data_IF_824427395853
#
_entry.id   IF_824427395853
#
_cell.length_a   1.000
_cell.length_b   1.000
_cell.length_c   1.000
_cell.angle_alpha   90.00
_cell.angle_beta   90.00
_cell.angle_gamma   90.00
#
_symmetry.space_group_name_H-M   'P 1'
#
loop_
_entity.id
_entity.type
_entity.pdbx_description
1 polymer ?
#
# COMPACT_ATOMS: atom_id res chain seq x y z
N UNK A 1 -53.24 10.44 0.44
CA UNK A 1 -52.42 11.69 0.93
C UNK A 1 -51.85 11.65 1.72
N UNK A 2 -52.55 10.81 3.07
CA UNK A 2 -51.31 10.57 4.15
C UNK A 2 -50.28 9.74 4.19
N UNK A 3 -50.59 8.78 3.65
CA UNK A 3 -49.02 7.77 2.88
C UNK A 3 -48.03 8.06 2.02
N UNK A 4 -48.42 9.11 1.47
CA UNK A 4 -47.34 10.00 0.83
C UNK A 4 -46.39 10.97 1.19
N UNK A 5 -47.02 11.91 2.50
CA UNK A 5 -47.00 12.37 3.41
C UNK A 5 -45.64 11.75 4.53
N UNK A 6 -45.98 10.27 4.76
CA UNK A 6 -45.12 9.88 5.58
C UNK A 6 -43.97 9.27 4.65
N UNK A 7 -43.94 8.83 3.59
CA UNK A 7 -42.87 9.00 2.96
C UNK A 7 -42.04 9.86 2.41
N UNK A 8 -42.67 11.07 2.12
CA UNK A 8 -42.00 11.68 1.79
C UNK A 8 -41.23 12.44 2.97
N UNK A 9 -41.67 12.25 3.95
CA UNK A 9 -40.68 12.22 5.83
C UNK A 9 -39.95 11.36 5.55
N UNK A 10 -40.14 9.89 5.88
CA UNK A 10 -38.75 9.33 6.12
C UNK A 10 -38.46 9.60 4.87
N UNK A 11 -38.29 9.98 3.43
CA UNK A 11 -37.22 10.05 2.55
C UNK A 11 -36.10 11.26 3.20
N UNK A 12 -37.00 12.60 3.49
CA UNK A 12 -35.65 13.74 3.91
C UNK A 12 -35.41 13.12 5.31
N UNK A 13 -35.84 12.25 6.38
CA UNK A 13 -35.26 11.61 7.29
C UNK A 13 -33.64 11.07 6.71
N UNK A 14 -33.98 10.13 5.89
CA UNK A 14 -32.86 8.96 5.57
C UNK A 14 -31.81 9.87 5.04
N UNK A 15 -32.48 10.89 3.89
CA UNK A 15 -31.16 11.98 3.31
C UNK A 15 -30.30 12.58 4.26
N UNK A 16 -30.92 13.08 5.70
CA UNK A 16 -30.55 13.91 6.42
C UNK A 16 -29.41 12.91 7.66
N UNK A 17 -29.78 11.75 7.31
CA UNK A 17 -29.26 10.55 8.32
C UNK A 17 -27.94 10.14 7.19
N UNK A 18 -28.39 9.81 6.50
CA UNK A 18 -26.84 9.86 5.25
C UNK A 18 -25.37 10.97 5.15
N UNK A 19 -26.37 11.92 5.19
CA UNK A 19 -25.84 13.37 5.14
C UNK A 19 -24.87 13.02 6.54
N UNK A 20 -25.30 13.26 7.76
CA UNK A 20 -24.28 12.88 8.92
C UNK A 20 -23.73 11.63 9.03
N UNK A 21 -24.02 10.45 8.45
CA UNK A 21 -22.97 9.52 8.39
C UNK A 21 -21.80 9.75 7.23
N UNK A 22 -21.77 10.49 6.49
CA UNK A 22 -21.35 10.84 5.54
C UNK A 22 -19.88 12.11 6.48
N UNK A 23 -20.83 12.64 6.98
CA UNK A 23 -19.33 13.83 7.82
C UNK A 23 -18.59 13.11 8.87
N UNK A 24 -19.60 12.16 9.68
CA UNK A 24 -19.10 11.65 10.62
C UNK A 24 -17.68 10.77 10.01
N UNK A 25 -17.55 10.27 8.59
CA UNK A 25 -17.02 9.27 8.00
C UNK A 25 -15.95 9.56 7.26
N UNK A 26 -15.74 11.70 7.15
CA UNK A 26 -15.30 12.20 6.84
C UNK A 26 -14.21 12.45 7.95
N UNK A 27 -14.99 12.83 8.98
CA UNK A 27 -13.86 13.13 10.43
C UNK A 27 -13.01 12.01 10.56
N UNK A 28 -13.96 10.69 10.74
CA UNK A 28 -13.01 9.65 11.17
C UNK A 28 -11.40 9.54 9.96
N UNK A 29 -11.59 9.55 8.67
CA UNK A 29 -10.84 9.90 7.82
C UNK A 29 -9.72 10.68 8.15
N UNK A 30 -9.78 11.94 8.55
CA UNK A 30 -8.91 12.82 9.12
C UNK A 30 -8.23 12.40 10.40
N UNK A 31 -9.00 12.29 11.10
CA UNK A 31 -7.80 11.67 12.62
C UNK A 31 -7.41 10.53 11.67
N UNK A 32 -7.74 9.15 10.85
CA UNK A 32 -6.85 8.34 10.68
C UNK A 32 -5.23 8.96 9.56
N UNK A 33 -5.65 10.30 8.97
CA UNK A 33 -4.78 10.57 8.43
C UNK A 33 -3.96 10.99 9.38
N UNK A 34 -4.08 12.46 10.36
CA UNK A 34 -3.16 12.78 11.60
C UNK A 34 -2.54 11.42 12.58
N UNK A 35 -2.81 9.86 12.45
CA UNK A 35 -2.59 9.31 13.39
C UNK A 35 -1.18 8.40 12.04
N UNK A 36 -1.61 8.42 10.70
CA UNK A 36 -0.63 7.94 9.48
C UNK A 36 1.15 9.47 9.56
N UNK A 37 0.53 10.52 10.11
CA UNK A 37 1.24 11.58 9.78
C UNK A 37 2.13 11.48 11.00
N UNK A 38 1.52 11.23 12.58
CA UNK A 38 2.31 11.02 13.79
C UNK A 38 3.19 9.64 13.64
N UNK A 39 2.56 8.66 12.92
CA UNK A 39 3.46 7.35 12.55
C UNK A 39 5.11 7.58 11.84
N UNK A 40 4.85 8.49 10.75
CA UNK A 40 5.29 8.80 9.83
C UNK A 40 6.50 9.40 10.54
N UNK A 41 6.51 10.63 11.62
CA UNK A 41 7.42 11.54 12.65
C UNK A 41 8.49 10.21 13.31
N UNK A 42 7.32 9.20 13.83
CA UNK A 42 8.03 8.27 14.69
C UNK A 42 9.23 7.97 13.92
N UNK A 43 8.83 7.54 12.49
CA UNK A 43 10.22 6.90 11.92
C UNK A 43 11.62 8.02 11.75
N UNK A 44 11.36 9.04 11.20
CA UNK A 44 11.61 10.26 10.71
C UNK A 44 12.68 11.14 11.37
N UNK A 45 11.60 11.26 12.56
CA UNK A 45 12.46 11.86 14.28
C UNK A 45 13.05 10.91 14.99
N UNK A 46 12.41 10.09 15.60
CA UNK A 46 12.78 9.36 16.87
C UNK A 46 13.31 7.59 16.36
N UNK A 47 13.45 7.18 15.28
CA UNK A 47 13.61 6.03 14.36
C UNK A 47 12.60 4.90 15.24
N UNK A 48 11.70 5.01 16.00
CA UNK A 48 11.29 4.46 16.71
C UNK A 48 10.14 3.45 16.06
N UNK A 49 10.36 2.20 15.84
CA UNK A 49 9.26 1.76 14.58
C UNK A 49 8.12 1.25 15.47
N UNK A 50 8.35 1.07 16.86
CA UNK A 50 6.78 0.71 17.56
C UNK A 50 6.23 1.61 17.52
N UNK A 51 6.56 2.67 18.16
CA UNK A 51 5.66 4.01 18.26
C UNK A 51 4.93 4.13 17.13
N UNK A 52 5.97 3.56 15.52
CA UNK A 52 5.09 4.56 14.59
C UNK A 52 3.93 3.28 13.80
N UNK A 53 4.06 1.89 14.16
CA UNK A 53 3.15 0.51 14.33
C UNK A 53 1.85 0.76 15.13
N UNK A 54 1.79 1.13 16.49
CA UNK A 54 0.95 1.70 17.05
C UNK A 54 0.28 2.96 17.00
N UNK A 55 0.60 3.40 16.10
CA UNK A 55 0.23 4.67 15.03
C UNK A 55 -0.62 4.54 14.07
N UNK A 56 0.18 3.82 13.11
CA UNK A 56 -0.35 3.13 11.92
C UNK A 56 -2.07 2.02 12.41
N UNK A 57 -1.36 1.36 13.17
CA UNK A 57 -2.34 0.29 14.16
C UNK A 57 -4.14 1.30 14.31
N UNK A 58 -3.88 2.23 14.54
CA UNK A 58 -4.63 3.88 15.40
C UNK A 58 -5.31 4.08 13.95
N UNK A 59 -4.40 4.46 13.28
CA UNK A 59 -5.38 4.90 11.65
C UNK A 59 -6.00 3.93 11.26
N UNK A 60 -5.60 2.53 11.04
CA UNK A 60 -6.78 1.64 10.87
C UNK A 60 -7.95 0.98 11.24
N UNK A 61 -7.40 1.76 13.04
CA UNK A 61 -8.89 1.19 13.68
C UNK A 61 -9.78 2.19 13.33
N UNK A 62 -9.43 3.38 12.93
CA UNK A 62 -10.65 4.66 12.11
C UNK A 62 -10.70 4.31 11.10
N UNK A 63 -9.95 3.90 9.79
CA UNK A 63 -10.38 3.85 8.34
C UNK A 63 -9.70 2.42 7.91
N UNK A 64 -9.92 1.00 8.06
CA UNK A 64 -9.77 -0.41 7.94
C UNK A 64 -9.14 0.10 6.54
N UNK A 65 -9.57 1.00 5.30
CA UNK A 65 -9.58 0.89 4.11
C UNK A 65 -8.26 1.75 3.70
N UNK A 66 -7.78 2.44 4.25
CA UNK A 66 -6.22 3.42 4.52
C UNK A 66 -5.06 2.63 4.06
N UNK A 67 -4.78 2.61 2.96
CA UNK A 67 -4.00 1.76 2.30
C UNK A 67 -2.65 2.23 1.98
N UNK A 68 -2.45 3.57 2.38
CA UNK A 68 -0.89 4.13 2.91
C UNK A 68 -0.68 3.89 4.34
N UNK A 69 -1.80 4.03 5.13
CA UNK A 69 -1.08 2.68 6.51
C UNK A 69 -1.19 1.59 6.35
N UNK A 70 -1.91 0.94 5.57
CA UNK A 70 -1.24 -0.30 5.56
C UNK A 70 0.17 -0.70 4.81
N UNK A 71 0.33 0.54 4.13
CA UNK A 71 1.71 0.25 2.98
C UNK A 71 3.10 0.87 4.42
N UNK A 72 2.62 1.83 4.93
CA UNK A 72 3.60 2.34 5.77
C UNK A 72 4.27 1.29 7.01
N UNK A 73 3.14 0.70 7.19
CA UNK A 73 3.13 -0.33 8.41
C UNK A 73 3.94 -1.57 8.08
N UNK A 74 3.55 -1.61 6.47
CA UNK A 74 4.09 -3.01 6.21
C UNK A 74 5.67 -2.74 5.88
N UNK A 75 5.78 -1.69 5.24
CA UNK A 75 7.62 -1.12 5.16
C UNK A 75 7.83 -1.01 6.60
N UNK A 76 7.69 -0.62 7.73
CA UNK A 76 8.04 -0.41 8.80
C UNK A 76 8.59 -2.07 9.62
N UNK A 77 7.51 -2.83 9.71
CA UNK A 77 7.71 -4.58 9.70
C UNK A 77 8.68 -4.89 9.20
N UNK A 78 8.59 -4.53 7.87
CA UNK A 78 9.67 -5.06 6.80
C UNK A 78 11.26 -4.84 7.30
N UNK A 79 11.45 -3.36 7.73
CA UNK A 79 12.57 -3.51 7.63
C UNK A 79 12.90 -3.56 9.46
N UNK A 80 12.19 -3.87 10.42
CA UNK A 80 12.16 -4.93 11.76
C UNK A 80 12.24 -6.16 11.44
N UNK A 81 12.60 -6.55 10.47
CA UNK A 81 12.60 -8.23 9.71
C UNK A 81 11.63 -9.16 10.41
N UNK A 82 10.12 -8.36 10.33
CA UNK A 82 8.81 -9.01 11.09
C UNK A 82 8.07 -9.19 9.51
N UNK A 83 9.06 -10.16 8.95
CA UNK A 83 8.37 -10.51 7.03
C UNK A 83 7.05 -10.85 7.32
N UNK A 84 6.75 -11.60 8.12
CA UNK A 84 5.03 -12.09 8.09
C UNK A 84 3.92 -11.13 8.49
N UNK A 85 4.32 -10.26 9.30
CA UNK A 85 3.27 -9.10 9.44
C UNK A 85 3.24 -8.59 8.30
N UNK A 86 4.53 -8.00 7.69
CA UNK A 86 4.54 -7.17 6.78
C UNK A 86 4.16 -8.00 5.61
N UNK A 87 4.03 -9.04 5.23
CA UNK A 87 3.48 -9.69 4.18
C UNK A 87 2.24 -9.60 4.15
N UNK A 88 1.24 -10.00 5.43
CA UNK A 88 0.15 -9.81 5.91
C UNK A 88 -0.42 -7.89 5.43
N UNK A 89 0.28 -6.83 5.79
CA UNK A 89 -0.07 -5.54 5.27
C UNK A 89 -0.06 -5.35 4.10
N UNK A 90 1.30 -5.87 3.57
CA UNK A 90 1.07 -5.74 1.51
C UNK A 90 -0.21 -6.55 1.16
N UNK A 91 -0.41 -7.79 1.48
CA UNK A 91 -1.55 -8.48 1.04
C UNK A 91 -2.65 -7.90 1.27
N UNK A 92 -2.95 -7.27 2.34
CA UNK A 92 -4.58 -6.06 2.53
C UNK A 92 -4.67 -5.09 1.55
N UNK A 93 -3.47 -4.68 1.71
CA UNK A 93 -3.01 -3.15 0.79
C UNK A 93 -3.01 -3.42 -0.81
N UNK A 94 -2.88 -4.38 -1.11
CA UNK A 94 -2.85 -5.19 -2.99
C UNK A 94 -4.27 -5.80 -3.07
N UNK A 95 -5.23 -6.39 -2.06
CA UNK A 95 -6.33 -6.76 -1.57
C UNK A 95 -7.34 -5.57 -2.31
N UNK A 96 -7.34 -4.59 -1.16
CA UNK A 96 -7.65 -3.48 -1.40
C UNK A 96 -7.32 -2.43 -2.69
N UNK A 97 -6.37 -2.46 -3.31
CA UNK A 97 -6.70 -2.00 -4.33
C UNK A 97 -5.33 -2.45 -5.04
N UNK A 98 -5.49 -3.09 -6.34
CA UNK A 98 -4.70 -4.32 -7.07
C UNK A 98 -4.00 -3.51 -7.90
N UNK A 99 -4.09 -2.09 -7.84
CA UNK A 99 -3.41 -1.15 -9.11
C UNK A 99 -2.06 -0.56 -8.24
N UNK A 100 -2.20 -0.60 -6.82
CA UNK A 100 -1.49 0.08 -6.02
C UNK A 100 -0.26 -0.21 -6.24
N UNK A 101 0.61 0.91 -6.94
CA UNK A 101 2.01 0.62 -7.28
C UNK A 101 2.75 0.23 -6.51
N UNK A 102 3.05 0.93 -4.76
CA UNK A 102 3.54 0.78 -3.85
C UNK A 102 3.30 -0.78 -2.68
N UNK A 103 1.65 -0.65 -2.99
CA UNK A 103 1.63 -2.31 -2.54
C UNK A 103 2.01 -3.63 -3.52
N UNK A 104 2.29 -3.23 -4.62
CA UNK A 104 2.54 -4.45 -5.62
C UNK A 104 4.17 -4.33 -5.45
N UNK A 105 4.73 -3.68 -5.53
CA UNK A 105 5.92 -3.30 -5.64
C UNK A 105 6.96 -3.84 -4.26
N UNK A 106 6.28 -3.13 -2.99
CA UNK A 106 6.80 -3.45 -1.60
C UNK A 106 6.70 -5.13 -1.36
N UNK A 107 5.22 -6.02 -1.22
CA UNK A 107 5.10 -6.89 -1.56
C UNK A 107 5.87 -7.89 -2.48
N UNK A 108 6.39 -7.65 -3.78
CA UNK A 108 7.27 -8.13 -4.40
C UNK A 108 8.79 -8.26 -3.61
N UNK A 109 8.96 -6.88 -3.29
CA UNK A 109 10.38 -6.87 -2.54
C UNK A 109 11.04 -7.66 -1.39
N UNK A 110 9.44 -8.30 -0.90
CA UNK A 110 9.36 -8.37 0.33
C UNK A 110 9.51 -10.37 -0.02
N UNK A 111 8.58 -10.50 -1.00
CA UNK A 111 8.50 -12.03 -1.55
C UNK A 111 10.28 -12.45 -1.91
N UNK A 112 10.84 -11.41 -2.58
CA UNK A 112 11.95 -11.82 -3.28
C UNK A 112 13.37 -12.01 -1.77
N UNK A 113 12.49 -11.07 -0.79
CA UNK A 113 13.54 -11.12 0.36
C UNK A 113 13.69 -12.74 1.48
N UNK A 114 12.35 -13.21 1.48
CA UNK A 114 11.41 -14.40 1.51
C UNK A 114 11.71 -15.70 1.20
N UNK A 115 12.63 -15.32 -0.14
CA UNK A 115 12.64 -16.44 -1.35
C UNK A 115 11.57 -16.91 -1.95
N UNK A 116 10.25 -16.54 -1.76
CA UNK A 116 9.19 -16.82 -2.80
C UNK A 116 9.14 -15.75 -4.00
N UNK A 117 10.51 -16.61 -4.82
CA UNK A 117 10.57 -16.26 -6.08
C UNK A 117 9.71 -15.95 -7.47
N UNK A 118 8.80 -17.02 -7.64
CA UNK A 118 7.51 -16.97 -8.12
C UNK A 118 6.44 -15.76 -8.05
N UNK A 119 6.49 -15.70 -6.67
CA UNK A 119 5.15 -14.86 -5.80
C UNK A 119 5.88 -13.53 -6.28
N UNK A 120 7.46 -13.36 -6.52
CA UNK A 120 8.19 -12.08 -6.54
C UNK A 120 8.27 -11.49 -7.76
N UNK A 121 8.72 -12.46 -9.00
CA UNK A 121 8.61 -12.41 -10.32
C UNK A 121 7.04 -11.74 -10.58
N UNK A 122 5.73 -12.35 -10.05
CA UNK A 122 4.58 -12.11 -10.64
C UNK A 122 4.26 -10.69 -10.06
N UNK A 123 4.21 -10.50 -9.14
CA UNK A 123 4.09 -8.87 -8.52
C UNK A 123 5.44 -7.56 -8.99
N UNK A 124 6.58 -8.12 -9.53
CA UNK A 124 7.61 -7.10 -9.80
C UNK A 124 7.11 -6.89 -11.70
N UNK A 125 6.43 -7.77 -12.05
CA UNK A 125 6.47 -7.83 -13.45
C UNK A 125 4.71 -7.00 -13.38
N UNK A 126 4.15 -6.88 -12.02
CA UNK A 126 2.69 -6.13 -12.10
C UNK A 126 3.64 -4.29 -12.29
N UNK A 127 4.55 -4.02 -10.98
CA UNK A 127 4.96 -3.19 -10.53
C UNK A 127 5.46 -2.43 -11.59
N UNK A 128 6.10 -3.16 -12.50
CA UNK A 128 6.90 -2.51 -14.03
C UNK A 128 6.27 -2.21 -14.94
N UNK A 129 5.02 -2.86 -15.42
CA UNK A 129 3.64 -2.62 -16.08
C UNK A 129 2.77 -1.03 -15.33
N UNK A 130 3.12 -1.35 -14.08
CA UNK A 130 2.27 0.44 -13.73
C UNK A 130 2.82 1.04 -13.75
N UNK A 131 4.40 1.44 -13.24
CA UNK A 131 5.06 2.79 -13.68
C UNK A 131 6.64 1.73 -13.82
N UNK A 132 6.29 1.62 -15.79
CA UNK A 132 7.56 1.67 -16.62
C UNK A 132 8.97 2.64 -16.25
N UNK A 133 9.01 3.66 -15.46
CA UNK A 133 10.21 4.82 -15.55
C UNK A 133 10.27 4.36 -14.13
N UNK A 134 10.16 3.48 -13.16
CA UNK A 134 10.50 3.29 -12.25
C UNK A 134 12.15 1.91 -12.19
N UNK A 135 12.74 2.94 -12.07
CA UNK A 135 14.30 1.76 -12.15
C UNK A 135 14.25 0.69 -11.10
N UNK A 136 14.19 1.08 -9.69
CA UNK A 136 14.01 -0.32 -9.16
C UNK A 136 13.53 -1.06 -9.10
N UNK A 137 12.16 -1.30 -9.74
CA UNK A 137 11.33 -2.37 -10.33
C UNK A 137 11.83 -3.31 -11.52
N UNK A 138 13.03 -2.36 -12.41
CA UNK A 138 12.95 -3.37 -13.20
C UNK A 138 14.40 -4.18 -12.23
N UNK A 139 14.94 -3.27 -11.42
CA UNK A 139 16.30 -4.12 -10.71
C UNK A 139 16.04 -5.10 -10.29
N UNK A 140 14.41 -5.06 -9.15
CA UNK A 140 14.53 -6.17 -8.25
C UNK A 140 13.85 -7.11 -9.23
N UNK A 141 13.48 -7.13 -10.18
CA UNK A 141 12.40 -8.04 -11.10
C UNK A 141 13.85 -8.55 -11.96
N UNK A 142 15.04 -7.98 -12.72
CA UNK A 142 15.90 -8.43 -12.89
C UNK A 142 16.31 -9.67 -12.05
N UNK A 143 16.33 -9.16 -10.68
CA UNK A 143 17.02 -10.12 -9.78
C UNK A 143 16.64 -11.27 -9.33
N UNK A 144 14.87 -11.62 -9.40
CA UNK A 144 13.67 -12.20 -9.63
C UNK A 144 13.96 -13.16 -10.58
N UNK A 145 14.05 -12.77 -11.64
CA UNK A 145 14.44 -12.96 -12.96
C UNK A 145 15.36 -14.41 -13.37
N UNK A 146 16.67 -13.81 -12.54
CA UNK A 146 18.28 -14.42 -12.31
C UNK A 146 17.81 -15.64 -11.44
N UNK A 147 17.49 -15.64 -10.57
CA UNK A 147 17.38 -16.54 -9.84
C UNK A 147 16.34 -17.77 -9.83
N UNK A 148 15.56 -17.64 -10.65
CA UNK A 148 14.97 -18.09 -11.75
C UNK A 148 15.92 -19.36 -13.10
N UNK A 149 17.02 -18.74 -13.21
CA UNK A 149 17.67 -19.07 -14.14
C UNK A 149 17.33 -18.35 -15.80
N UNK A 150 17.07 -17.31 -15.42
CA UNK A 150 16.08 -16.54 -16.92
C UNK A 150 16.90 -15.38 -16.94
N UNK A 151 18.42 -15.67 -17.44
CA UNK A 151 19.71 -15.00 -17.48
C UNK A 151 19.10 -13.85 -18.46
N UNK A 152 18.55 -13.95 -19.63
CA UNK A 152 18.51 -13.17 -20.99
C UNK A 152 17.12 -11.74 -20.45
N UNK A 153 16.50 -12.83 -20.22
CA UNK A 153 15.23 -11.22 -19.12
C UNK A 153 15.89 -10.83 -18.21
N UNK A 154 16.77 -11.30 -17.90
CA UNK A 154 17.15 -10.67 -16.23
C UNK A 154 17.75 -9.31 -16.59
N UNK A 155 18.85 -9.53 -17.62
CA UNK A 155 19.73 -8.74 -18.18
C UNK A 155 18.93 -7.40 -19.06
N UNK A 156 17.70 -7.86 -19.82
CA UNK A 156 17.18 -7.12 -20.42
C UNK A 156 16.46 -5.70 -19.34
N UNK A 157 15.73 -6.25 -18.11
CA UNK A 157 15.45 -5.92 -17.00
C UNK A 157 16.57 -4.61 -16.66
N UNK A 158 18.12 -5.16 -16.39
CA UNK A 158 18.94 -4.74 -15.70
C UNK A 158 19.26 -3.34 -16.40
N UNK A 159 18.84 -3.38 -17.84
CA UNK A 159 19.73 -2.93 -18.81
C UNK A 159 18.39 -1.61 -18.79
N UNK A 160 17.12 -1.68 -19.01
CA UNK A 160 15.81 -0.78 -18.65
C UNK A 160 16.19 0.17 -17.45
N UNK A 161 16.75 -0.55 -16.26
CA UNK A 161 16.79 0.19 -14.90
C UNK A 161 18.41 0.93 -15.57
N UNK A 162 19.77 0.37 -15.34
CA UNK A 162 20.42 1.68 -16.04
C UNK A 162 19.60 3.00 -16.90
N UNK A 163 19.13 2.87 -17.83
CA UNK A 163 18.65 3.78 -18.75
C UNK A 163 17.58 4.87 -18.17
N UNK A 164 17.08 4.03 -17.18
CA UNK A 164 15.93 5.07 -16.47
C UNK A 164 16.71 5.81 -15.43
N UNK A 165 17.73 5.33 -14.95
CA UNK A 165 18.96 6.00 -14.03
C UNK A 165 19.52 7.33 -14.62
N UNK A 166 20.26 6.61 -15.99
CA UNK A 166 20.72 7.94 -16.80
C UNK A 166 19.96 9.09 -16.97
N UNK A 167 18.67 8.68 -17.43
CA UNK A 167 17.83 9.62 -17.99
C UNK A 167 17.29 11.05 -16.73
N UNK A 168 17.43 10.37 -15.23
CA UNK A 168 17.56 11.47 -14.64
C UNK A 168 18.66 12.09 -13.68
N UNK A 169 20.00 11.94 -14.31
CA UNK A 169 20.97 12.67 -13.93
C UNK A 169 21.29 13.41 -14.55
#
# INVERSE_FOLDING_TARGET
RRKLGIINTLQEQNKKLKEQMREQQERLRQYAHEYLLMGNECITQAHDARAAIANYDKALSLDPNYIDAWIRKGITLFNSKEYFDAENCFNTAVSLHPANFKAVYNRGKLRLKIDNTEGAIADLDKATSLKPEHAGAHELFGDALLRVGKEVEAAIQWRIAEELRKKKS
#
